data_IF_627426196952
#
_entry.id   IF_627426196952
#
_cell.length_a   1.000
_cell.length_b   1.000
_cell.length_c   1.000
_cell.angle_alpha   90.00
_cell.angle_beta   90.00
_cell.angle_gamma   90.00
#
_symmetry.space_group_name_H-M   'P 1'
#
loop_
_entity.id
_entity.type
_entity.pdbx_description
1 polymer ?
#
# COMPACT_ATOMS: atom_id res chain seq x y z
N UNK A 1 61.99 -3.93 40.12
CA UNK A 1 61.17 -3.17 38.38
C UNK A 1 60.56 -3.85 37.68
N UNK A 2 60.34 -4.83 38.12
CA UNK A 2 59.77 -6.31 36.77
C UNK A 2 58.17 -6.61 37.07
N UNK A 3 57.80 -6.15 37.98
CA UNK A 3 55.88 -7.03 38.57
C UNK A 3 54.88 -6.05 37.90
N UNK A 4 55.57 -4.60 37.92
CA UNK A 4 54.34 -3.47 37.24
C UNK A 4 54.23 -4.04 36.37
N UNK A 5 55.09 -4.30 34.50
CA UNK A 5 54.81 -4.90 33.39
C UNK A 5 53.82 -6.45 33.24
N UNK A 6 54.20 -7.06 34.07
CA UNK A 6 53.37 -7.89 34.36
C UNK A 6 52.07 -8.02 34.33
N UNK A 7 51.48 -7.02 35.41
CA UNK A 7 50.40 -6.71 35.65
C UNK A 7 49.72 -5.93 34.75
N UNK A 8 49.77 -5.05 34.05
CA UNK A 8 49.76 -4.36 32.83
C UNK A 8 49.01 -4.90 31.59
N UNK A 9 50.52 -5.58 31.28
CA UNK A 9 49.94 -6.89 30.23
C UNK A 9 48.78 -7.89 30.61
N UNK A 10 48.11 -8.26 31.84
CA UNK A 10 47.19 -8.94 32.35
C UNK A 10 45.79 -7.95 32.06
N UNK A 11 45.94 -6.88 32.21
CA UNK A 11 44.98 -5.72 31.94
C UNK A 11 44.56 -5.96 30.89
N UNK A 12 45.42 -5.48 29.75
CA UNK A 12 45.70 -5.11 28.67
C UNK A 12 44.93 -6.45 27.66
N UNK A 13 45.39 -7.69 27.89
CA UNK A 13 44.74 -9.08 27.38
C UNK A 13 43.20 -8.98 27.95
N UNK A 14 42.36 -9.09 29.14
CA UNK A 14 41.54 -8.69 29.66
C UNK A 14 40.58 -8.01 29.12
N UNK A 15 40.85 -6.55 28.60
CA UNK A 15 40.37 -5.49 28.00
C UNK A 15 39.76 -6.10 26.76
N UNK A 16 40.89 -6.49 26.27
CA UNK A 16 40.66 -6.94 24.64
C UNK A 16 39.88 -8.08 24.38
N UNK A 17 40.10 -9.35 25.65
CA UNK A 17 39.07 -10.34 25.77
C UNK A 17 37.28 -10.00 25.90
N UNK A 18 37.52 -9.15 26.58
CA UNK A 18 35.90 -8.05 27.11
C UNK A 18 35.35 -7.45 25.98
N UNK A 19 36.44 -6.97 25.16
CA UNK A 19 35.80 -6.25 23.84
C UNK A 19 35.70 -6.73 22.53
N UNK A 20 36.05 -8.29 22.69
CA UNK A 20 35.83 -8.88 21.69
C UNK A 20 34.78 -9.81 21.84
N UNK A 21 34.30 -10.34 23.02
CA UNK A 21 33.30 -10.74 23.93
C UNK A 21 32.00 -10.06 23.59
N UNK A 22 32.31 -8.69 23.94
CA UNK A 22 30.87 -7.76 23.68
C UNK A 22 30.59 -8.01 22.41
N UNK A 23 31.78 -7.40 21.34
CA UNK A 23 31.54 -7.61 19.96
C UNK A 23 30.80 -8.76 19.58
N UNK A 24 31.37 -10.40 19.87
CA UNK A 24 31.06 -11.31 19.83
C UNK A 24 29.68 -11.50 19.89
N UNK A 25 29.17 -11.20 21.27
CA UNK A 25 27.40 -11.01 21.95
C UNK A 25 26.87 -10.36 21.22
N UNK A 26 27.33 -9.08 20.83
CA UNK A 26 26.34 -8.28 19.86
C UNK A 26 26.28 -8.46 18.52
N UNK A 27 27.17 -9.55 17.95
CA UNK A 27 26.52 -9.65 16.59
C UNK A 27 25.58 -11.26 16.90
N UNK A 28 26.19 -11.99 17.96
CA UNK A 28 25.22 -12.71 17.89
C UNK A 28 23.64 -12.61 18.20
N UNK A 29 23.66 -11.87 19.39
CA UNK A 29 21.98 -10.92 19.65
C UNK A 29 21.93 -10.39 18.47
N UNK A 30 22.64 -9.77 17.93
CA UNK A 30 22.14 -9.55 16.65
C UNK A 30 21.17 -10.43 15.33
N UNK A 31 22.48 -11.17 15.07
CA UNK A 31 21.47 -12.61 14.24
C UNK A 31 20.65 -13.33 14.97
N UNK A 32 20.76 -13.28 16.01
CA UNK A 32 19.22 -14.57 16.85
C UNK A 32 18.26 -13.23 16.99
N UNK A 33 18.17 -11.93 16.86
CA UNK A 33 17.23 -11.04 16.38
C UNK A 33 16.67 -11.38 15.69
N UNK A 34 17.41 -11.56 14.12
CA UNK A 34 17.00 -11.29 13.27
C UNK A 34 16.99 -12.48 12.63
N UNK A 35 16.78 -13.42 13.05
CA UNK A 35 16.50 -14.69 13.28
C UNK A 35 15.33 -15.19 13.96
N UNK A 36 14.86 -14.67 14.87
CA UNK A 36 13.64 -14.82 15.67
C UNK A 36 12.31 -13.30 15.59
N UNK A 37 12.83 -12.67 14.30
CA UNK A 37 11.54 -12.02 13.76
C UNK A 37 11.12 -12.50 12.72
N UNK A 38 11.67 -13.52 11.80
CA UNK A 38 10.77 -14.43 11.28
C UNK A 38 9.89 -15.36 11.84
N UNK A 39 9.64 -15.74 12.90
CA UNK A 39 8.98 -16.98 13.15
C UNK A 39 7.71 -16.54 14.34
N UNK A 40 6.64 -16.49 13.03
CA UNK A 40 5.51 -16.34 13.73
C UNK A 40 4.83 -17.30 13.68
N UNK A 41 3.72 -18.17 14.92
CA UNK A 41 3.02 -19.08 14.71
C UNK A 41 1.79 -18.58 13.73
N UNK A 42 2.26 -19.27 12.47
CA UNK A 42 1.03 -18.88 11.62
C UNK A 42 1.12 -18.95 9.80
N UNK A 43 2.48 -19.09 9.98
CA UNK A 43 3.47 -18.56 8.33
C UNK A 43 4.55 -17.92 8.44
N UNK A 44 5.55 -17.77 7.10
CA UNK A 44 6.51 -17.14 6.92
C UNK A 44 5.95 -15.70 5.96
N UNK A 45 6.25 -14.88 5.78
CA UNK A 45 5.77 -13.55 5.06
C UNK A 45 6.07 -14.07 3.95
N UNK A 46 7.36 -14.50 3.64
CA UNK A 46 7.44 -14.98 2.14
C UNK A 46 6.44 -16.19 1.14
N UNK A 47 6.35 -17.02 2.47
CA UNK A 47 5.00 -17.92 1.69
C UNK A 47 3.72 -17.71 1.72
N UNK A 48 3.36 -16.62 2.15
CA UNK A 48 2.36 -15.48 2.30
C UNK A 48 1.95 -14.44 1.16
N UNK A 49 3.21 -14.15 0.81
CA UNK A 49 3.50 -13.07 -0.27
C UNK A 49 4.54 -13.74 -1.13
N UNK A 50 3.72 -13.86 -2.26
CA UNK A 50 4.67 -14.76 -3.34
C UNK A 50 4.56 -13.46 -4.99
N UNK A 51 5.50 -13.39 -5.06
CA UNK A 51 5.67 -13.09 -6.77
C UNK A 51 4.88 -13.51 -7.38
N UNK A 52 4.73 -13.00 -8.61
CA UNK A 52 3.85 -13.72 -10.04
C UNK A 52 4.70 -15.09 -10.51
N UNK A 53 4.51 -16.02 -10.99
CA UNK A 53 5.26 -17.09 -11.84
C UNK A 53 6.26 -16.54 -12.43
N UNK A 54 7.57 -16.48 -13.05
CA UNK A 54 8.28 -16.28 -13.49
C UNK A 54 8.65 -14.74 -13.26
N UNK A 55 8.47 -14.02 -12.80
CA UNK A 55 8.73 -12.68 -12.51
C UNK A 55 9.71 -12.66 -10.99
N UNK A 56 11.30 -12.82 -11.65
CA UNK A 56 12.46 -12.76 -10.85
C UNK A 56 12.87 -10.88 -10.00
N UNK A 57 12.26 -10.71 -9.09
CA UNK A 57 12.47 -9.37 -8.75
C UNK A 57 13.14 -8.83 -7.59
N UNK A 58 13.97 -8.34 -7.34
CA UNK A 58 14.62 -7.40 -6.24
C UNK A 58 13.88 -6.25 -5.64
N UNK A 59 12.82 -6.15 -4.51
CA UNK A 59 12.64 -4.56 -3.83
C UNK A 59 13.59 -3.93 -3.67
N UNK A 60 13.77 -2.62 -4.36
CA UNK A 60 14.86 -1.79 -3.57
C UNK A 60 14.26 -1.77 -1.96
N UNK A 61 15.83 -1.32 -1.49
CA UNK A 61 15.36 -0.72 0.07
C UNK A 61 14.15 -0.34 0.38
N UNK A 62 13.59 -0.31 1.58
CA UNK A 62 12.79 1.19 2.01
C UNK A 62 13.17 1.81 2.65
N UNK A 63 12.85 3.47 2.14
CA UNK A 63 13.42 4.42 3.00
C UNK A 63 12.50 4.78 3.79
N UNK A 64 13.18 4.50 5.29
CA UNK A 64 11.78 4.24 6.77
C UNK A 64 12.00 3.09 6.72
N UNK A 65 10.72 2.84 7.84
CA UNK A 65 10.35 1.55 8.56
C UNK A 65 9.37 0.93 8.29
N UNK A 66 9.52 -0.36 8.77
CA UNK A 66 8.07 -1.15 8.44
C UNK A 66 6.68 -0.68 9.38
N UNK A 67 5.73 -0.93 8.33
CA UNK A 67 4.80 0.27 9.44
C UNK A 67 3.77 -0.95 10.23
N UNK A 68 3.81 -2.00 10.32
CA UNK A 68 3.01 -2.68 10.61
C UNK A 68 3.91 -3.06 12.38
N UNK A 69 5.10 -2.87 12.86
CA UNK A 69 5.68 -2.69 14.02
C UNK A 69 5.79 -2.08 14.80
N UNK A 70 4.96 -0.44 14.13
CA UNK A 70 5.09 0.82 14.56
C UNK A 70 3.91 1.38 15.25
N UNK A 71 2.51 0.32 14.82
CA UNK A 71 0.80 1.04 15.57
C UNK A 71 0.60 -0.60 15.82
N UNK A 72 -0.44 -0.34 16.47
CA UNK A 72 -1.16 -1.14 17.61
C UNK A 72 -2.61 -1.88 16.76
N UNK A 73 -3.10 -0.74 15.61
CA UNK A 73 -4.08 -1.55 15.09
C UNK A 73 -3.85 -1.71 13.23
N UNK A 74 -4.65 -2.56 12.63
CA UNK A 74 -4.64 -2.91 11.41
C UNK A 74 -5.31 -2.33 10.48
N UNK A 75 -6.31 -0.60 10.40
CA UNK A 75 -6.86 -0.13 9.41
C UNK A 75 -5.62 0.63 8.47
N UNK A 76 -6.11 0.10 7.14
CA UNK A 76 -4.94 0.59 6.16
C UNK A 76 -5.98 1.52 4.98
N UNK A 77 -5.66 3.22 4.75
CA UNK A 77 -6.68 3.59 3.77
C UNK A 77 -5.17 3.58 2.52
N UNK A 78 -5.85 3.42 1.59
CA UNK A 78 -5.22 3.28 0.07
C UNK A 78 -5.45 4.43 -0.56
N UNK A 79 -4.68 5.42 -0.79
CA UNK A 79 -5.30 6.41 -1.58
C UNK A 79 -4.58 6.60 -3.09
N UNK A 80 -5.23 7.03 -4.18
CA UNK A 80 -4.10 6.57 -5.14
C UNK A 80 -4.77 7.48 -6.12
N UNK A 81 -4.70 7.21 -7.34
CA UNK A 81 -4.83 7.50 -8.93
C UNK A 81 -4.79 6.30 -9.68
N UNK A 82 -5.05 6.23 -10.68
CA UNK A 82 -5.58 5.32 -11.81
C UNK A 82 -4.80 3.79 -11.48
N UNK A 83 -3.00 4.13 -10.95
CA UNK A 83 -2.35 3.05 -10.93
C UNK A 83 -2.75 2.01 -9.97
N UNK A 84 -3.26 2.73 -8.37
CA UNK A 84 -3.84 2.50 -7.23
C UNK A 84 -4.85 1.76 -7.24
N UNK A 85 -5.93 2.35 -8.23
CA UNK A 85 -6.84 1.73 -8.63
C UNK A 85 -7.03 1.14 -9.54
N UNK A 86 -6.31 0.32 -10.40
CA UNK A 86 -5.93 -0.79 -10.61
C UNK A 86 -5.68 -2.16 -10.51
N UNK A 87 -5.44 -1.74 -8.82
CA UNK A 87 -5.28 -3.04 -7.85
C UNK A 87 -6.71 -3.40 -7.30
N UNK A 88 -7.62 -2.75 -7.43
CA UNK A 88 -8.96 -2.55 -6.64
C UNK A 88 -9.92 -3.71 -7.06
N UNK A 89 -11.08 -3.90 -6.37
CA UNK A 89 -11.97 -5.15 -6.25
C UNK A 89 -11.98 -5.02 -8.55
N UNK A 90 -12.29 -4.04 -9.12
CA UNK A 90 -12.92 -3.93 -10.14
C UNK A 90 -11.96 -5.21 -11.24
N UNK A 91 -10.41 -4.49 -10.85
CA UNK A 91 -9.36 -5.06 -11.65
C UNK A 91 -9.09 -6.58 -10.81
N UNK A 92 -9.75 -7.80 -10.11
CA UNK A 92 -9.14 -8.56 -9.30
C UNK A 92 -8.42 -8.73 -8.13
N UNK A 93 -8.56 -7.45 -7.70
CA UNK A 93 -8.53 -7.34 -5.97
C UNK A 93 -7.55 -7.15 -5.48
N UNK A 94 -6.31 -7.49 -5.93
CA UNK A 94 -4.70 -7.73 -5.81
C UNK A 94 -4.04 -7.54 -4.68
N UNK A 95 -4.64 -6.27 -4.24
CA UNK A 95 -4.41 -4.82 -3.21
C UNK A 95 -5.04 -5.85 -1.48
N UNK A 96 -6.11 -5.67 -2.03
CA UNK A 96 -6.78 -6.10 -0.43
C UNK A 96 -6.54 -7.87 -0.20
N UNK A 97 -6.66 -8.65 -1.47
CA UNK A 97 -6.40 -10.53 -0.91
C UNK A 97 -4.81 -10.52 -0.75
N UNK A 98 -3.93 -9.49 -1.37
CA UNK A 98 -2.73 -9.57 -0.31
C UNK A 98 -2.75 -8.82 1.01
N UNK A 99 -3.61 -8.04 1.11
CA UNK A 99 -2.67 -7.62 2.67
C UNK A 99 -3.91 -7.82 3.72
N UNK A 100 -5.12 -8.84 3.36
CA UNK A 100 -5.59 -9.59 4.40
C UNK A 100 -5.48 -10.72 5.04
N UNK A 101 -4.16 -11.18 3.89
CA UNK A 101 -3.14 -12.17 4.63
C UNK A 101 -2.57 -11.71 5.42
N UNK A 102 -2.09 -10.56 5.72
CA UNK A 102 -0.81 -9.80 6.57
C UNK A 102 -2.17 -9.30 7.72
N UNK A 103 -3.03 -9.37 8.21
CA UNK A 103 -4.14 -8.73 8.87
C UNK A 103 -4.73 -7.42 8.58
N UNK A 104 -4.50 -6.99 7.73
CA UNK A 104 -4.74 -5.64 7.51
C UNK A 104 -6.27 -5.27 7.17
N UNK A 105 -6.93 -4.73 7.66
CA UNK A 105 -8.07 -4.18 7.06
C UNK A 105 -8.29 -2.94 6.24
N UNK A 106 -8.19 -3.30 4.81
CA UNK A 106 -8.26 -2.25 3.68
C UNK A 106 -9.49 -2.06 3.13
N UNK A 107 -9.00 -0.09 2.68
CA UNK A 107 -9.89 0.35 1.93
C UNK A 107 -9.14 0.81 1.00
N UNK A 108 -9.92 0.66 -0.56
CA UNK A 108 -8.70 1.56 -1.63
C UNK A 108 -9.57 2.18 -2.14
N UNK A 109 -9.37 3.49 -2.00
CA UNK A 109 -10.29 5.50 -2.24
C UNK A 109 -8.98 5.67 -3.43
N UNK A 110 -9.40 5.52 -4.64
CA UNK A 110 -8.78 5.53 -5.68
C UNK A 110 -9.37 5.40 -7.00
N UNK A 111 -8.87 6.60 -7.35
CA UNK A 111 -9.99 7.06 -9.64
C UNK A 111 -8.99 7.12 -10.19
N UNK A 112 -8.79 6.75 -11.85
CA UNK A 112 -8.90 7.41 -12.60
C UNK A 112 -8.45 8.91 -13.02
N UNK A 113 -7.42 9.94 -13.30
CA UNK A 113 -7.34 10.87 -13.86
C UNK A 113 -6.83 11.87 -12.40
N UNK A 114 -6.67 11.34 -11.60
CA UNK A 114 -7.18 12.16 -9.92
C UNK A 114 -5.42 12.04 -10.11
N UNK A 115 -5.78 14.16 -9.62
CA UNK A 115 -4.27 14.65 -9.60
C UNK A 115 -4.05 14.71 -7.29
N UNK A 116 -3.18 15.52 -7.38
CA UNK A 116 -3.11 15.28 -5.80
C UNK A 116 -3.80 15.98 -4.73
N UNK A 117 -4.59 16.77 -5.44
CA UNK A 117 -5.93 17.40 -4.22
C UNK A 117 -6.34 16.10 -4.10
N UNK A 118 -6.78 14.66 -4.72
CA UNK A 118 -7.63 14.05 -4.15
C UNK A 118 -7.45 13.37 -2.92
N UNK A 119 -5.91 13.18 -2.82
CA UNK A 119 -5.76 12.90 -0.92
C UNK A 119 -6.21 14.04 0.04
N UNK A 120 -6.13 15.42 -0.05
CA UNK A 120 -7.31 16.19 0.75
C UNK A 120 -9.07 15.61 0.84
N UNK A 121 -9.40 15.40 -0.28
CA UNK A 121 -10.92 14.94 -0.37
C UNK A 121 -11.11 13.51 0.30
N UNK A 122 -10.14 12.74 0.16
CA UNK A 122 -10.16 11.06 0.73
C UNK A 122 -10.09 11.71 2.29
N UNK A 123 -9.00 11.94 2.26
CA UNK A 123 -8.54 12.33 3.98
C UNK A 123 -9.65 13.17 4.68
N UNK A 124 -10.61 13.98 4.07
CA UNK A 124 -11.72 14.95 5.04
C UNK A 124 -12.81 13.89 4.78
N UNK A 125 -13.14 12.90 4.15
CA UNK A 125 -14.05 12.06 3.90
C UNK A 125 -13.88 11.33 4.91
N UNK A 126 -12.60 10.46 5.02
CA UNK A 126 -12.44 9.24 5.75
C UNK A 126 -11.29 9.34 7.11
N UNK A 127 -10.21 10.12 7.00
CA UNK A 127 -9.46 9.95 8.30
C UNK A 127 -10.25 9.71 9.71
N UNK A 128 -11.22 10.51 9.74
CA UNK A 128 -11.71 10.51 11.17
C UNK A 128 -12.78 9.07 11.28
N UNK A 129 -12.57 8.05 10.27
CA UNK A 129 -13.01 6.93 10.38
C UNK A 129 -12.35 5.94 11.30
N UNK A 130 -10.93 6.43 12.44
CA UNK A 130 -9.85 5.59 12.93
C UNK A 130 -9.02 4.98 12.05
N UNK A 131 -8.63 5.22 11.15
CA UNK A 131 -7.10 4.67 10.34
C UNK A 131 -6.00 4.80 11.22
N UNK A 132 -5.05 3.49 11.08
CA UNK A 132 -4.07 3.58 11.65
C UNK A 132 -2.65 3.82 10.73
N UNK A 133 -3.29 3.78 9.79
CA UNK A 133 -2.25 4.15 8.63
C UNK A 133 -3.39 4.50 7.29
N UNK A 134 -2.23 4.82 6.31
CA UNK A 134 -2.25 5.48 5.08
C UNK A 134 -0.98 4.89 3.90
N UNK A 135 -1.69 4.28 2.61
CA UNK A 135 -0.36 4.03 1.82
C UNK A 135 -1.32 5.37 0.46
N UNK A 136 -0.23 6.50 0.42
CA UNK A 136 -0.60 7.27 -0.45
C UNK A 136 0.23 7.31 -2.07
N UNK A 137 -0.25 6.91 -2.81
CA UNK A 137 0.25 6.85 -4.41
C UNK A 137 -0.35 7.92 -5.36
N UNK A 138 -0.12 9.37 -5.51
CA UNK A 138 -0.77 10.29 -6.04
C UNK A 138 0.66 11.40 -6.89
N UNK A 139 0.65 11.22 -8.14
CA UNK A 139 1.58 12.17 -8.31
C UNK A 139 1.81 11.76 -10.23
N UNK A 140 1.04 10.40 -10.38
CA UNK A 140 1.51 10.02 -11.73
C UNK A 140 0.68 11.23 -12.41
N UNK A 141 -0.62 11.88 -12.44
CA UNK A 141 -1.12 12.80 -12.88
C UNK A 141 -0.93 14.05 -12.11
N UNK A 142 -0.24 15.18 -13.24
CA UNK A 142 0.16 16.34 -12.47
C UNK A 142 0.03 17.76 -13.60
N UNK A 143 -0.22 18.89 -13.48
CA UNK A 143 -0.28 19.70 -13.85
C UNK A 143 0.90 20.58 -14.44
N UNK A 144 1.61 20.24 -13.91
CA UNK A 144 2.89 20.70 -14.12
C UNK A 144 3.46 21.66 -13.12
N UNK A 145 2.56 22.05 -12.53
CA UNK A 145 2.62 23.14 -11.03
C UNK A 145 3.60 22.43 -10.04
N UNK A 146 4.89 22.39 -9.98
CA UNK A 146 5.45 21.64 -8.70
C UNK A 146 5.60 22.04 -7.84
N UNK A 147 5.31 23.63 -7.97
CA UNK A 147 4.98 24.72 -6.30
C UNK A 147 3.62 24.13 -5.71
N UNK A 148 2.46 23.77 -6.13
CA UNK A 148 1.07 23.82 -6.02
C UNK A 148 1.28 22.01 -5.39
N UNK A 149 2.15 21.33 -6.33
CA UNK A 149 2.17 19.83 -5.69
C UNK A 149 2.69 19.44 -4.51
N UNK A 150 3.53 20.16 -4.28
CA UNK A 150 4.46 20.09 -3.35
C UNK A 150 3.86 20.83 -2.17
N UNK A 151 3.06 21.68 -2.43
CA UNK A 151 2.47 22.88 -1.08
C UNK A 151 1.08 21.34 -0.63
N UNK A 152 0.46 20.99 -1.75
CA UNK A 152 -0.72 19.63 -1.24
C UNK A 152 -0.16 18.44 -0.74
N UNK A 153 0.78 18.12 -1.15
CA UNK A 153 1.62 16.96 -1.00
C UNK A 153 1.87 17.36 0.91
N UNK A 154 2.57 18.52 1.20
CA UNK A 154 2.61 18.85 2.27
C UNK A 154 1.24 18.78 3.57
N UNK A 155 0.01 19.19 2.82
CA UNK A 155 -1.05 19.00 3.15
C UNK A 155 -1.44 18.25 3.75
N UNK A 156 -1.13 17.26 2.95
CA UNK A 156 -1.87 15.71 3.27
C UNK A 156 -0.73 15.28 3.79
N UNK A 157 0.74 15.37 4.21
CA UNK A 157 1.46 15.01 4.85
C UNK A 157 1.60 15.29 6.71
N UNK A 158 0.91 16.31 6.68
CA UNK A 158 0.77 17.18 8.34
C UNK A 158 -0.29 16.63 8.31
N UNK A 159 -1.43 16.17 7.52
CA UNK A 159 -3.03 15.21 8.30
C UNK A 159 -2.50 14.18 8.69
N UNK A 160 -1.87 13.35 7.87
CA UNK A 160 -1.21 11.81 8.11
C UNK A 160 0.00 12.18 9.46
N UNK A 161 0.85 13.21 9.21
CA UNK A 161 2.00 13.06 10.32
C UNK A 161 1.76 12.20 12.14
N UNK A 162 0.25 12.35 12.31
CA UNK A 162 -0.04 11.66 13.60
C UNK A 162 0.39 9.90 13.72
N UNK A 163 0.16 9.17 12.59
CA UNK A 163 0.56 8.17 12.42
C UNK A 163 1.62 7.87 11.37
N UNK A 164 1.89 6.53 11.45
CA UNK A 164 3.03 6.49 10.56
C UNK A 164 2.64 5.74 9.42
N UNK A 165 2.92 6.78 8.23
CA UNK A 165 2.36 5.65 6.59
C UNK A 165 3.65 5.69 5.77
N UNK A 166 2.74 5.42 4.45
CA UNK A 166 3.50 4.96 3.47
C UNK A 166 3.61 5.87 2.03
N UNK A 167 4.70 6.45 1.54
CA UNK A 167 4.23 6.85 0.00
C UNK A 167 5.14 6.61 -0.81
N UNK A 168 4.46 6.33 -1.77
CA UNK A 168 5.35 5.87 -3.33
C UNK A 168 5.82 6.72 -3.94
N UNK A 169 7.05 6.68 -4.84
CA UNK A 169 7.58 7.38 -6.09
C UNK A 169 6.68 6.81 -7.43
N UNK A 170 6.39 8.04 -8.32
CA UNK A 170 6.00 7.55 -9.59
C UNK A 170 6.74 6.93 -10.34
N UNK A 171 5.86 6.57 -11.29
CA UNK A 171 7.27 5.32 -12.80
C UNK A 171 7.16 6.52 -13.75
N UNK A 172 8.52 6.43 -14.07
CA UNK A 172 9.19 7.94 -14.90
C UNK A 172 9.22 7.70 -16.06
N UNK A 173 7.80 7.71 -16.74
CA UNK A 173 7.22 7.24 -18.54
C UNK A 173 7.47 9.23 -18.97
N UNK A 174 7.38 10.23 -17.97
CA UNK A 174 8.36 11.47 -18.50
C UNK A 174 9.38 11.88 -17.91
N UNK A 175 10.02 13.39 -18.39
CA UNK A 175 10.73 14.02 -17.73
C UNK A 175 10.22 14.29 -16.29
N UNK A 176 9.07 14.98 -16.21
CA UNK A 176 8.71 15.67 -15.01
C UNK A 176 8.11 14.35 -13.98
N UNK A 177 8.36 13.58 -14.43
CA UNK A 177 8.07 12.61 -12.89
C UNK A 177 9.32 12.13 -12.12
N UNK A 178 10.24 12.64 -12.80
CA UNK A 178 11.49 12.80 -12.05
C UNK A 178 11.69 13.38 -10.95
N UNK A 179 10.99 14.97 -11.55
CA UNK A 179 10.88 16.06 -10.16
C UNK A 179 9.95 15.79 -9.23
N UNK A 180 8.87 15.32 -9.37
CA UNK A 180 7.94 15.05 -8.50
C UNK A 180 7.89 13.59 -7.66
N UNK A 181 8.98 12.96 -8.01
CA UNK A 181 9.48 11.80 -6.87
C UNK A 181 10.35 12.26 -6.73
N UNK A 182 11.46 13.60 -6.95
CA UNK A 182 12.14 14.22 -5.81
C UNK A 182 11.49 15.27 -4.99
N UNK A 183 10.53 15.42 -5.38
CA UNK A 183 9.58 16.15 -4.39
C UNK A 183 9.24 15.51 -3.43
N UNK A 184 8.59 14.10 -3.77
CA UNK A 184 8.23 13.40 -2.53
C UNK A 184 9.00 13.12 -2.02
N UNK A 185 10.61 12.24 -2.13
CA UNK A 185 11.60 11.82 -1.26
C UNK A 185 11.96 12.89 -0.39
N UNK A 186 11.96 14.41 -1.12
CA UNK A 186 12.54 15.79 -0.47
C UNK A 186 11.64 15.65 0.57
N UNK A 187 10.54 15.75 0.17
CA UNK A 187 9.26 16.09 1.85
C UNK A 187 9.32 15.12 2.92
N UNK A 188 9.07 13.82 2.15
CA UNK A 188 9.22 12.83 3.18
C UNK A 188 9.72 12.43 4.40
N UNK A 189 11.15 13.03 3.68
CA UNK A 189 12.83 13.38 4.59
C UNK A 189 12.90 13.85 5.81
N UNK A 190 11.53 15.13 5.56
CA UNK A 190 11.00 16.08 6.68
C UNK A 190 10.45 15.98 7.96
N UNK A 191 9.90 14.71 7.62
CA UNK A 191 8.98 13.95 8.73
C UNK A 191 9.47 12.42 8.97
N UNK A 192 9.33 12.14 9.96
CA UNK A 192 10.25 10.81 10.86
C UNK A 192 9.14 9.86 11.25
N UNK A 193 8.49 9.75 10.37
CA UNK A 193 7.60 8.55 10.92
C UNK A 193 6.87 8.46 8.91
N UNK A 194 7.23 8.74 7.96
CA UNK A 194 7.16 8.76 6.84
C UNK A 194 7.71 7.51 6.22
N UNK A 195 7.59 6.26 5.37
CA UNK A 195 8.25 5.28 4.76
C UNK A 195 7.92 5.48 3.20
N UNK A 196 9.16 5.84 2.45
CA UNK A 196 9.03 6.01 0.96
C UNK A 196 9.46 4.59 0.61
N UNK A 197 8.53 4.00 -0.52
CA UNK A 197 8.41 2.99 -1.21
C UNK A 197 8.37 3.49 -2.87
N UNK A 198 9.89 3.29 -3.11
CA UNK A 198 10.59 3.89 -4.35
C UNK A 198 9.98 2.51 -5.44
N UNK A 199 8.78 2.90 -6.13
CA UNK A 199 8.02 2.58 -7.11
C UNK A 199 8.36 2.70 -8.32
N UNK A 200 9.57 4.01 -8.75
CA UNK A 200 9.81 4.42 -9.81
C UNK A 200 11.07 3.42 -9.77
N UNK A 201 11.93 2.78 -8.94
CA UNK A 201 12.85 2.06 -9.28
C UNK A 201 12.04 0.33 -9.52
N UNK A 202 11.20 -0.19 -8.58
CA UNK A 202 10.48 -1.04 -9.23
C UNK A 202 9.94 -0.97 -10.69
N UNK A 203 9.42 -0.22 -11.14
CA UNK A 203 8.70 0.19 -12.20
C UNK A 203 9.31 -0.17 -13.57
N UNK A 204 10.96 0.20 -14.01
CA UNK A 204 11.88 -0.29 -14.58
C UNK A 204 11.78 -1.54 -14.90
N UNK A 205 11.38 -2.34 -13.87
CA UNK A 205 11.15 -3.77 -14.90
C UNK A 205 10.28 -4.57 -15.90
N UNK A 206 10.83 -4.86 -16.64
CA UNK A 206 10.01 -5.25 -17.95
C UNK A 206 9.04 -6.23 -17.78
N UNK A 207 8.30 -5.53 -18.32
CA UNK A 207 6.42 -6.91 -17.57
C UNK A 207 5.78 -6.00 -16.75
N UNK A 208 6.16 -5.15 -16.08
CA UNK A 208 5.23 -4.64 -14.83
C UNK A 208 4.45 -3.33 -15.22
N UNK A 209 4.79 -2.74 -16.66
CA UNK A 209 3.83 -1.42 -16.65
C UNK A 209 3.65 -1.96 -18.81
N UNK A 210 2.41 -1.38 -18.87
CA UNK A 210 1.95 -1.80 -20.13
C UNK A 210 2.54 -0.41 -21.54
N UNK A 211 2.09 -0.86 -22.78
CA UNK A 211 2.41 -0.68 -23.79
C UNK A 211 2.38 1.51 -24.01
N UNK A 212 1.56 1.56 -22.73
CA UNK A 212 1.77 3.15 -22.79
C UNK A 212 2.13 3.56 -21.65
N UNK A 213 3.11 2.85 -21.04
CA UNK A 213 3.96 3.13 -20.00
C UNK A 213 3.86 3.98 -18.85
N UNK A 214 2.56 3.67 -18.78
CA UNK A 214 2.10 4.02 -17.20
C UNK A 214 1.26 3.05 -16.18
N UNK A 215 0.35 2.45 -16.88
CA UNK A 215 -0.28 1.49 -16.42
C UNK A 215 0.17 0.03 -16.19
N UNK A 216 -0.55 -0.26 -15.01
CA UNK A 216 0.63 -1.57 -15.03
C UNK A 216 -0.58 -3.01 -15.27
N UNK A 217 0.17 -3.77 -16.24
CA UNK A 217 0.01 -4.86 -16.48
C UNK A 217 -0.41 -6.06 -15.34
N UNK A 218 -1.01 -7.28 -15.53
CA UNK A 218 -1.66 -7.93 -14.21
C UNK A 218 -0.53 -8.28 -13.36
N UNK A 219 0.91 -8.77 -14.16
CA UNK A 219 1.85 -9.25 -12.96
C UNK A 219 2.35 -7.85 -12.49
N UNK A 220 2.30 -6.71 -12.89
CA UNK A 220 2.43 -5.33 -12.43
C UNK A 220 1.41 -4.34 -11.25
N UNK A 221 0.45 -5.13 -11.33
CA UNK A 221 -0.72 -5.21 -9.92
C UNK A 221 -0.45 -5.93 -9.15
N UNK A 222 0.30 -7.14 -9.19
CA UNK A 222 0.63 -8.96 -8.21
C UNK A 222 1.74 -7.50 -7.45
N UNK A 223 2.99 -6.89 -8.45
CA UNK A 223 4.12 -6.59 -8.02
C UNK A 223 3.68 -5.45 -7.00
N UNK A 224 2.66 -4.76 -7.31
CA UNK A 224 2.48 -3.15 -6.82
C UNK A 224 1.93 -3.63 -5.42
N UNK A 225 0.88 -4.55 -5.43
CA UNK A 225 0.40 -4.94 -4.16
C UNK A 225 1.58 -6.15 -2.77
N UNK A 226 2.36 -6.64 -3.94
CA UNK A 226 3.61 -7.31 -2.76
C UNK A 226 4.37 -6.16 -2.42
N UNK A 227 5.09 -4.78 -3.16
CA UNK A 227 5.65 -3.86 -2.34
C UNK A 227 5.02 -3.38 -1.41
N UNK A 228 3.96 -3.16 -1.68
CA UNK A 228 2.95 -2.25 -0.53
C UNK A 228 2.94 -3.38 0.36
N UNK A 229 2.98 -4.22 1.14
CA UNK A 229 2.74 -5.18 1.44
C UNK A 229 4.23 -5.71 2.54
N UNK A 230 5.29 -5.63 1.67
CA UNK A 230 6.36 -5.41 2.42
C UNK A 230 6.70 -4.29 3.01
N UNK A 231 6.39 -3.04 2.81
CA UNK A 231 6.30 -1.94 3.40
C UNK A 231 5.70 -1.71 4.33
N UNK A 232 4.67 -2.26 4.64
CA UNK A 232 3.67 -2.87 5.63
C UNK A 232 3.46 -3.78 6.58
N UNK A 233 4.40 -4.88 5.96
CA UNK A 233 4.64 -6.27 6.80
C UNK A 233 3.45 -6.93 7.79
N UNK A 234 3.20 -7.27 8.52
CA UNK A 234 1.83 -7.85 9.39
C UNK A 234 1.46 -6.75 10.06
N UNK A 235 0.35 -6.43 10.21
CA UNK A 235 -0.12 -6.18 11.04
C UNK A 235 -0.33 -6.68 12.05
N UNK A 236 -0.53 -6.19 13.70
CA UNK A 236 -0.37 -6.96 15.18
C UNK A 236 -1.26 -7.61 15.47
N UNK A 237 -2.64 -7.60 15.05
CA UNK A 237 -4.00 -8.36 14.97
C UNK A 237 -3.89 -9.03 13.78
N UNK A 238 -3.41 -10.70 13.44
CA UNK A 238 -3.78 -10.52 12.04
C UNK A 238 -4.94 -11.87 11.84
N UNK A 239 -5.98 -11.52 12.90
CA UNK A 239 -6.84 -12.42 12.65
C UNK A 239 -7.55 -11.84 12.16
N UNK A 240 -8.47 -10.64 11.42
CA UNK A 240 -9.37 -9.88 11.23
C UNK A 240 -8.92 -9.26 9.97
N UNK A 241 -8.33 -9.51 9.19
CA UNK A 241 -7.95 -8.81 7.46
C UNK A 241 -9.23 -9.16 6.86
N UNK A 242 -9.16 -7.66 6.72
CA UNK A 242 -10.92 -8.05 5.55
C UNK A 242 -10.61 -6.96 4.31
N UNK A 243 -11.06 -7.09 3.49
CA UNK A 243 -12.09 -5.82 2.46
C UNK A 243 -12.56 -4.80 3.47
N UNK A 244 -12.82 -3.39 3.43
CA UNK A 244 -13.30 -2.45 3.89
C UNK A 244 -14.51 -1.70 2.52
N UNK A 245 -15.53 -1.44 2.44
CA UNK A 245 -15.90 -0.38 1.69
C UNK A 245 -14.88 0.44 1.16
N UNK A 246 -14.87 0.93 -0.13
CA UNK A 246 -14.32 2.53 -0.63
C UNK A 246 -15.58 3.39 -1.10
N UNK A 247 -15.41 4.31 -0.90
CA UNK A 247 -16.77 5.67 -1.18
C UNK A 247 -15.62 6.34 -2.29
N UNK A 248 -14.41 6.22 -2.84
CA UNK A 248 -14.03 6.29 -4.17
C UNK A 248 -13.47 5.50 -4.64
N UNK A 249 -14.85 5.72 -5.79
CA UNK A 249 -14.45 3.92 -6.37
C UNK A 249 -13.86 4.70 -7.99
N UNK A 250 -13.55 3.99 -8.90
CA UNK A 250 -13.39 4.19 -10.20
C UNK A 250 -14.77 3.17 -10.69
N UNK A 251 -15.91 3.73 -11.00
CA UNK A 251 -17.03 3.04 -11.11
C UNK A 251 -17.77 2.99 -12.86
N UNK A 252 -16.23 3.89 -13.47
CA UNK A 252 -17.40 3.95 -15.06
C UNK A 252 -17.00 3.09 -16.11
N UNK A 253 -16.39 2.06 -15.46
CA UNK A 253 -16.56 0.91 -16.49
C UNK A 253 -17.55 -0.57 -16.11
N UNK A 254 -17.86 0.02 -14.75
CA UNK A 254 -18.57 -0.95 -14.46
C UNK A 254 -19.85 -1.17 -15.12
N UNK A 255 -20.38 0.15 -15.44
CA UNK A 255 -21.85 0.58 -16.09
C UNK A 255 -21.59 0.27 -17.69
N UNK A 256 -20.13 0.41 -18.27
CA UNK A 256 -20.01 -0.49 -19.46
C UNK A 256 -19.68 -1.86 -19.90
N UNK A 257 -19.47 -2.44 -18.38
CA UNK A 257 -19.89 -3.97 -18.51
C UNK A 257 -21.22 -4.69 -17.96
N UNK A 258 -22.04 -4.29 -17.78
CA UNK A 258 -23.38 -4.82 -17.59
C UNK A 258 -24.12 -4.76 -18.89
N UNK A 259 -24.47 -6.06 -18.90
CA UNK A 259 -25.47 -6.67 -19.87
C UNK A 259 -26.41 -5.91 -20.36
N UNK A 260 -26.49 -5.17 -21.27
CA UNK A 260 -27.83 -4.06 -21.11
C UNK A 260 -29.28 -4.83 -21.60
N UNK A 261 -29.65 -6.62 -21.05
CA UNK A 261 -30.45 -7.55 -21.04
C UNK A 261 -30.87 -7.25 -19.50
N UNK A 262 -31.73 -6.58 -19.40
CA UNK A 262 -33.13 -6.34 -18.48
C UNK A 262 -33.76 -7.41 -18.99
N UNK A 263 -33.73 -8.99 -18.59
CA UNK A 263 -35.54 -9.78 -18.60
C UNK A 263 -36.44 -9.02 -19.13
N UNK A 264 -36.78 -9.08 -20.00
CA UNK A 264 -38.40 -9.14 -20.35
C UNK A 264 -39.25 -9.59 -19.20
N UNK A 265 -39.62 -8.93 -18.30
CA UNK A 265 -40.21 -9.58 -17.01
C UNK A 265 -41.97 -10.15 -18.20
N UNK A 266 -42.08 -11.50 -18.82
CA UNK A 266 -43.13 -11.81 -19.58
C UNK A 266 -44.32 -11.21 -18.29
N UNK A 267 -45.28 -9.88 -18.65
CA UNK A 267 -46.46 -10.18 -17.82
C UNK A 267 -47.62 -11.05 -18.50
N UNK A 268 -47.36 -11.98 -17.93
CA UNK A 268 -48.27 -13.07 -18.06
C UNK A 268 -49.97 -12.01 -17.98
N UNK A 269 -51.00 -11.41 -18.70
CA UNK A 269 -52.08 -10.97 -18.72
C UNK A 269 -52.79 -12.29 -18.47
N UNK A 270 -53.20 -12.95 -17.47
CA UNK A 270 -54.49 -13.96 -17.31
C UNK A 270 -55.87 -12.96 -18.11
N UNK A 271 -56.25 -13.82 -18.92
CA UNK A 271 -57.81 -13.17 -19.26
C UNK A 271 -58.54 -13.92 -18.82
N UNK A 272 -59.00 -14.37 -17.39
CA UNK A 272 -60.37 -15.16 -17.35
C UNK A 272 -61.36 -13.91 -17.47
N UNK A 273 -62.31 -14.51 -18.41
CA UNK A 273 -63.85 -14.57 -18.64
C UNK A 273 -64.51 -13.65 -17.21
N UNK A 274 -65.09 -12.66 -17.17
CA UNK A 274 -66.02 -12.12 -16.46
C UNK A 274 -67.25 -10.98 -17.04
N UNK A 275 -67.99 -11.97 -17.89
CA UNK A 275 -69.60 -10.60 -18.07
C UNK A 275 -70.22 -9.74 -17.26
N UNK A 276 -70.04 -8.69 -16.98
CA UNK A 276 -71.50 -7.89 -16.27
C UNK A 276 -72.08 -7.17 -17.22
N UNK A 277 -72.54 -7.34 -17.30
CA UNK A 277 -73.72 -5.78 -18.05
C UNK A 277 -74.04 -4.57 -17.31
N UNK A 278 -74.02 -4.26 -17.88
CA UNK A 278 -74.57 -2.57 -17.52
C UNK A 278 -75.51 -1.74 -18.17
N UNK A 279 -76.59 -1.83 -17.29
CA UNK A 279 -77.85 -1.20 -17.91
C UNK A 279 -77.68 0.04 -17.40
N UNK A 280 -78.14 1.21 -18.34
CA UNK A 280 -78.51 2.28 -18.64
C UNK A 280 -79.82 2.59 -18.30
N UNK A 281 -80.52 2.91 -17.66
CA UNK A 281 -81.82 4.17 -17.92
C UNK A 281 -82.20 4.73 -16.61
N UNK A 282 -82.70 6.02 -17.06
CA UNK A 282 -82.61 7.33 -18.21
C UNK A 282 -82.40 8.45 -17.40
#
# INVERSE_FOLDING_TARGET
>A
MRRNGFIAGVIATLLVVLVAFGAYRFVVNRSEFLNGVGRIPGGDFNSLITLPDGVDLMFPELIGKMIGPQIEGNRVLMIGDSIMASTSSRYGNEMCNTLTKLGWQVAVEAQAGEFIGFGAKVLGRRWEEGWDTAVVFLGTNNDDNMVAYEEKLREMFDVLSQNPFVVLTTAEFRPKQLQINEIIKRVAAEYGNITVLDWAAVARNNGLIGNDGVHLTPDGRAVLATAIARSLEFARDRNNGQCLPSIFQNDSAVLDAMPTTIPAETVTTDASDGAVATTVTP
#
